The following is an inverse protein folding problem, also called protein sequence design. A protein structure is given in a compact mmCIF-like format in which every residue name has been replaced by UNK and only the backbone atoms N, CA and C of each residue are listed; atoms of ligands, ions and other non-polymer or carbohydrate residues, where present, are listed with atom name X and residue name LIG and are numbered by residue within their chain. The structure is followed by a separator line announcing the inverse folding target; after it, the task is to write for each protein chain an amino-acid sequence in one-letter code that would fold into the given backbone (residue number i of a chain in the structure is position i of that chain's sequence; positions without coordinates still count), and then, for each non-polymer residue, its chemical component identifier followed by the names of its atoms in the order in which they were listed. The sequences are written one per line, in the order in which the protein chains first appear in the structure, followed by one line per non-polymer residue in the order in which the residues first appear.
data_IF_111094723213
#
_entry.id   IF_111094723213
#
_cell.length_a   1.000
_cell.length_b   1.000
_cell.length_c   1.000
_cell.angle_alpha   90.00
_cell.angle_beta   90.00
_cell.angle_gamma   90.00
#
_symmetry.space_group_name_H-M   'P 1'
#
loop_
_entity.id
_entity.type
_entity.pdbx_description
1 polymer ?
#
# COMPACT_ATOMS: atom_id res chain seq x y z
N UNK A 1 2.87 2.71 6.22
CA UNK A 1 2.67 0.91 5.89
C UNK A 1 1.50 1.23 6.50
N UNK A 2 0.96 1.29 8.09
CA UNK A 2 -0.13 1.09 8.97
C UNK A 2 -0.98 1.48 8.51
N UNK A 3 -1.38 2.86 7.79
CA UNK A 3 -2.16 3.64 7.26
C UNK A 3 -3.29 2.53 6.17
N UNK A 4 -2.42 2.32 5.21
CA UNK A 4 -2.93 1.60 4.34
C UNK A 4 -3.14 0.10 4.77
N UNK A 5 -2.68 -0.22 5.92
CA UNK A 5 -3.18 -1.83 6.71
C UNK A 5 -4.66 -1.61 7.37
N UNK A 6 -4.97 -0.32 8.00
CA UNK A 6 -6.13 0.06 8.80
C UNK A 6 -7.13 0.43 7.33
N UNK A 7 -6.57 1.04 6.56
CA UNK A 7 -7.49 1.40 5.29
C UNK A 7 -8.39 0.37 5.16
N UNK A 8 -7.65 -0.62 4.65
CA UNK A 8 -7.54 -2.35 4.22
C UNK A 8 -8.30 -3.06 5.44
N UNK A 9 -8.46 -2.76 6.57
CA UNK A 9 -8.94 -3.48 7.08
C UNK A 9 -10.59 -3.38 7.70
N UNK A 10 -10.40 -1.18 7.60
CA UNK A 10 -12.10 -0.95 7.45
C UNK A 10 -12.67 -1.26 6.51
N UNK A 11 -12.18 -1.29 4.68
CA UNK A 11 -12.60 -1.99 3.99
C UNK A 11 -13.00 -3.35 4.22
N UNK A 12 -12.18 -4.18 4.81
CA UNK A 12 -13.01 -5.56 5.08
C UNK A 12 -14.23 -6.00 5.77
N UNK A 13 -14.20 -4.71 6.81
CA UNK A 13 -15.20 -4.58 7.70
C UNK A 13 -16.35 -4.07 7.05
N UNK A 14 -16.36 -3.02 6.37
CA UNK A 14 -17.61 -2.38 5.33
C UNK A 14 -18.15 -3.52 3.97
N UNK A 15 -17.30 -4.23 3.57
CA UNK A 15 -17.66 -5.28 1.98
C UNK A 15 -17.14 -6.79 2.98
N UNK A 16 -17.64 -7.80 3.77
CA UNK A 16 -17.24 -8.55 3.88
C UNK A 16 -17.60 -9.54 2.92
N UNK A 17 -18.30 -9.17 2.08
CA UNK A 17 -18.59 -10.52 0.69
C UNK A 17 -17.43 -10.30 -0.33
N UNK A 18 -16.81 -8.81 -0.26
CA UNK A 18 -16.17 -8.67 -1.62
C UNK A 18 -14.93 -9.81 -1.94
N UNK A 19 -15.03 -9.85 -3.08
CA UNK A 19 -14.00 -10.97 -3.70
C UNK A 19 -12.34 -9.80 -3.70
N UNK A 20 -11.63 -10.24 -3.31
CA UNK A 20 -9.95 -9.46 -3.37
C UNK A 20 -9.03 -10.11 -4.59
N UNK A 21 -8.65 -9.29 -4.84
CA UNK A 21 -7.01 -10.09 -6.03
C UNK A 21 -5.81 -9.92 -5.35
N UNK A 22 -5.37 -10.42 -4.54
CA UNK A 22 -4.46 -10.99 -3.44
C UNK A 22 -3.05 -10.42 -4.56
N UNK A 23 -2.84 -10.51 -6.30
CA UNK A 23 -2.05 -10.37 -6.76
C UNK A 23 -1.60 -8.59 -6.84
N UNK A 24 -3.00 -7.99 -7.16
CA UNK A 24 -2.28 -6.77 -7.10
C UNK A 24 -2.39 -5.78 -6.04
N UNK A 25 -2.73 -6.78 -4.24
CA UNK A 25 -2.49 -6.21 -3.52
C UNK A 25 -0.97 -6.11 -2.77
N UNK A 26 -0.31 -7.69 -2.95
CA UNK A 26 0.89 -7.91 -2.99
C UNK A 26 1.88 -6.98 -3.79
N UNK A 27 1.32 -6.96 -5.63
CA UNK A 27 2.49 -6.17 -6.04
C UNK A 27 2.31 -4.54 -5.48
N UNK A 28 1.37 -4.06 -4.95
CA UNK A 28 1.16 -2.52 -4.70
C UNK A 28 2.41 -2.36 -3.33
N UNK A 29 1.77 -3.36 -2.17
CA UNK A 29 3.05 -3.60 -1.45
C UNK A 29 4.06 -3.38 -1.29
N UNK A 30 4.80 -4.41 -2.21
CA UNK A 30 6.30 -4.56 -2.68
C UNK A 30 6.67 -3.31 -3.31
N UNK A 31 5.95 -3.06 -4.70
CA UNK A 31 6.41 -1.61 -5.09
C UNK A 31 6.04 -0.31 -4.22
N UNK A 32 5.62 -0.33 -2.81
CA UNK A 32 5.29 0.92 -2.58
C UNK A 32 6.80 0.75 -1.00
N UNK A 33 6.96 -0.38 -0.78
CA UNK A 33 8.48 -0.57 0.73
C UNK A 33 9.75 -0.74 -0.22
N UNK A 34 9.73 -1.10 -1.83
CA UNK A 34 10.90 -0.82 -2.45
C UNK A 34 10.97 0.32 -3.10
N UNK A 35 10.04 1.32 -3.59
CA UNK A 35 9.81 2.51 -4.28
C UNK A 35 10.43 3.61 -3.07
N UNK A 36 10.17 3.08 -1.85
CA UNK A 36 10.56 4.00 -0.65
C UNK A 36 11.91 3.83 -0.04
N UNK A 37 12.23 2.71 -0.27
CA UNK A 37 13.39 1.94 0.12
C UNK A 37 14.70 2.68 -0.83
N UNK A 38 14.09 2.59 -1.96
CA UNK A 38 15.00 3.23 -2.96
C UNK A 38 15.30 4.90 -3.24
N UNK A 39 14.53 4.88 -2.82
CA UNK A 39 14.52 6.98 -2.45
C UNK A 39 15.16 7.37 -1.41
N UNK A 40 15.06 6.54 -0.11
CA UNK A 40 15.64 6.53 0.84
C UNK A 40 17.18 6.80 0.93
N UNK A 41 17.68 5.24 0.51
CA UNK A 41 18.93 4.71 0.15
C UNK A 41 19.72 5.61 -0.76
N UNK A 42 19.52 5.78 -2.03
CA UNK A 42 20.01 6.16 -3.09
C UNK A 42 19.95 7.59 -3.28
N UNK A 43 19.07 8.56 -2.76
CA UNK A 43 19.05 10.19 -2.77
C UNK A 43 19.16 10.27 -1.11
N UNK A 44 18.08 10.03 -0.40
CA UNK A 44 17.73 11.21 1.45
C UNK A 44 19.01 10.85 2.27
N UNK A 45 19.22 9.36 2.05
CA UNK A 45 20.54 8.96 3.01
C UNK A 45 22.31 9.90 2.44
N UNK A 46 22.29 9.43 1.75
CA UNK A 46 23.77 10.11 0.93
C UNK A 46 23.56 11.72 0.90
N UNK A 47 22.27 12.54 0.38
CA UNK A 47 22.23 13.78 0.39
C UNK A 47 22.38 14.36 1.97
N UNK A 48 21.61 13.51 2.76
CA UNK A 48 21.68 13.88 4.06
C UNK A 48 23.28 14.12 5.10
N UNK A 49 23.70 13.22 4.27
CA UNK A 49 25.31 12.86 4.76
C UNK A 49 26.35 13.73 4.34
N UNK A 50 26.29 14.15 3.22
CA UNK A 50 26.84 14.95 2.44
C UNK A 50 26.55 16.47 3.10
N UNK A 51 25.14 16.77 3.27
CA UNK A 51 24.59 18.14 4.08
C UNK A 51 25.09 17.95 5.19
N UNK A 52 25.42 17.15 5.98
CA UNK A 52 25.95 17.16 7.42
C UNK A 52 26.91 17.05 7.11
N UNK A 53 27.87 16.77 6.48
CA UNK A 53 29.64 17.03 6.27
C UNK A 53 29.54 18.73 6.24
N UNK A 54 29.03 19.41 5.00
CA UNK A 54 28.95 20.72 4.81
C UNK A 54 28.85 21.26 6.03
N UNK A 55 27.54 20.88 6.84
CA UNK A 55 27.42 21.86 7.88
C UNK A 55 28.75 22.02 9.21
N UNK A 56 29.37 20.18 9.49
CA UNK A 56 30.27 20.29 10.56
C UNK A 56 31.47 21.28 9.76
N UNK A 57 32.05 21.79 8.39
CA UNK A 57 32.84 22.07 8.29
C UNK A 57 33.22 24.06 7.93
N UNK A 58 31.80 24.05 7.70
CA UNK A 58 31.67 25.00 7.29
C UNK A 58 30.49 26.01 7.48
N UNK A 59 29.68 25.83 8.33
CA UNK A 59 28.64 25.79 9.38
C UNK A 59 27.06 25.50 8.67
N UNK A 60 25.92 25.81 9.03
CA UNK A 60 24.37 25.61 8.34
C UNK A 60 24.30 26.65 7.30
N UNK A 61 25.20 27.79 7.47
CA UNK A 61 24.67 28.76 5.76
C UNK A 61 25.10 28.38 4.84
N UNK A 62 26.15 27.59 4.77
CA UNK A 62 26.92 26.95 3.76
C UNK A 62 26.23 25.86 2.97
N UNK A 63 26.14 25.17 4.19
CA UNK A 63 25.29 23.60 3.60
C UNK A 63 23.55 23.52 2.90
N UNK A 64 22.96 24.78 3.31
CA UNK A 64 22.02 25.45 2.73
C UNK A 64 21.97 26.59 1.51
N UNK A 65 23.35 26.83 0.96
CA UNK A 65 23.62 27.67 0.34
C UNK A 65 23.31 27.35 -1.30
N UNK A 66 23.33 28.11 -2.27
CA UNK A 66 22.82 27.99 -3.66
C UNK A 66 24.39 27.35 -4.34
N UNK A 67 25.39 27.49 -3.58
CA UNK A 67 26.65 27.35 -4.16
C UNK A 67 27.07 25.60 -3.57
N UNK A 68 26.26 24.97 -2.61
CA UNK A 68 26.05 23.59 -2.60
C UNK A 68 25.09 22.94 -2.65
N UNK A 69 24.28 23.53 -3.68
CA UNK A 69 22.93 22.66 -4.11
C UNK A 69 23.05 22.69 -5.74
N UNK A 70 24.58 23.87 -6.27
CA UNK A 70 24.20 23.54 -7.66
C UNK A 70 25.79 22.63 -8.10
N UNK A 71 25.83 21.88 -6.93
CA UNK A 71 26.80 20.87 -7.01
C UNK A 71 26.85 19.91 -7.75
N UNK A 72 27.56 19.22 -8.93
CA UNK A 72 27.35 18.23 -9.96
C UNK A 72 26.87 16.74 -9.11
N UNK A 73 27.40 16.44 -7.95
CA UNK A 73 27.07 15.67 -7.11
C UNK A 73 25.50 15.49 -6.43
N UNK A 74 25.25 16.79 -6.32
CA UNK A 74 23.82 16.82 -5.71
C UNK A 74 22.74 16.94 -6.76
N UNK A 75 23.15 17.25 -8.06
CA UNK A 75 22.18 17.18 -8.94
C UNK A 75 22.27 15.98 -9.51
N UNK A 76 23.26 14.65 -9.24
CA UNK A 76 22.77 13.50 -9.96
C UNK A 76 22.68 12.82 -8.87
N UNK A 77 22.16 12.87 -7.64
CA UNK A 77 21.72 12.46 -6.43
C UNK A 77 20.04 12.62 -6.30
N UNK A 78 19.43 14.00 -6.81
CA UNK A 78 18.48 14.30 -7.05
C UNK A 78 17.51 13.80 -8.46
N UNK A 79 18.41 13.27 -9.77
CA UNK A 79 18.68 12.40 -10.49
C UNK A 79 18.26 10.93 -10.33
N UNK A 80 19.31 10.13 -9.07
CA UNK A 80 18.99 8.87 -8.83
C UNK A 80 17.73 8.42 -7.79
N UNK A 81 17.07 9.84 -7.64
CA UNK A 81 15.68 9.63 -6.91
C UNK A 81 14.33 9.39 -7.93
N UNK A 82 14.41 9.68 -9.48
CA UNK A 82 13.41 9.74 -10.09
C UNK A 82 13.11 8.19 -10.47
N UNK A 83 13.55 7.22 -10.62
CA UNK A 83 13.70 5.20 -10.39
C UNK A 83 12.63 5.39 -8.99
N UNK A 84 13.06 5.49 -8.15
CA UNK A 84 12.48 5.53 -6.72
C UNK A 84 11.21 5.99 -6.77
N UNK A 85 10.85 7.03 -7.05
CA UNK A 85 9.61 7.66 -7.42
C UNK A 85 8.79 7.26 -8.19
N UNK A 86 9.50 6.49 -9.75
CA UNK A 86 8.65 6.27 -10.57
C UNK A 86 7.61 4.52 -9.92
N UNK A 87 8.90 3.95 -9.15
CA UNK A 87 8.03 2.41 -8.90
C UNK A 87 7.13 2.87 -7.56
N UNK A 88 7.24 3.64 -6.78
CA UNK A 88 6.60 4.02 -6.07
C UNK A 88 5.43 4.69 -6.66
N UNK A 89 5.43 5.31 -7.06
CA UNK A 89 3.80 5.76 -8.01
C UNK A 89 3.29 4.57 -8.91
N UNK A 90 3.70 4.04 -9.45
CA UNK A 90 3.19 2.54 -10.14
C UNK A 90 2.10 1.68 -8.61
N UNK A 91 3.54 1.29 -7.78
CA UNK A 91 2.64 1.09 -6.57
C UNK A 91 1.22 1.98 -6.08
N UNK A 92 1.85 2.82 -5.71
CA UNK A 92 -0.03 3.84 -5.70
C UNK A 92 -1.08 3.93 -6.63
N UNK A 93 -0.35 3.36 -7.96
CA UNK A 93 -1.45 3.08 -9.08
C UNK A 93 -2.32 1.74 -9.03
N UNK A 94 -1.24 1.03 -8.80
CA UNK A 94 -1.77 -0.46 -8.28
C UNK A 94 -3.04 -0.24 -7.24
N UNK A 95 -2.55 0.32 -6.26
CA UNK A 95 -3.42 0.24 -5.28
C UNK A 95 -4.56 1.12 -5.39
N UNK A 96 -4.71 2.29 -5.81
CA UNK A 96 -5.89 2.96 -6.28
C UNK A 96 -6.85 2.30 -7.14
N UNK A 97 -6.25 1.62 -8.25
CA UNK A 97 -6.83 0.62 -9.34
C UNK A 97 -7.58 -0.35 -8.49
N UNK A 98 -6.97 -1.06 -7.32
CA UNK A 98 -7.30 -2.16 -6.33
C UNK A 98 -8.67 -1.93 -5.62
N UNK A 99 -8.56 -0.21 -5.42
CA UNK A 99 -9.62 -0.13 -4.54
C UNK A 99 -11.00 0.70 -5.01
N UNK A 100 -10.59 1.37 -6.39
CA UNK A 100 -11.64 1.37 -7.05
C UNK A 100 -12.34 0.63 -8.08
N UNK A 101 -11.83 -1.03 -8.38
CA UNK A 101 -12.40 -2.30 -8.90
C UNK A 101 -13.18 -2.14 -8.11
N UNK A 102 -12.97 -2.01 -6.31
CA UNK A 102 -13.98 -3.14 -5.10
C UNK A 102 -15.05 -1.82 -5.37
N UNK A 103 -15.18 -1.05 -5.71
CA UNK A 103 -15.93 0.45 -5.83
C UNK A 103 -17.10 -0.14 -7.34
N UNK A 104 -16.42 -0.17 -8.28
CA UNK A 104 -16.81 -0.22 -9.98
C UNK A 104 -17.82 -1.53 -9.85
N UNK A 105 -16.73 -2.62 -9.66
CA UNK A 105 -17.05 -4.09 -10.32
C UNK A 105 -17.13 -4.96 -8.89
N UNK A 106 -18.09 -4.78 -7.60
CA UNK A 106 -18.15 -5.63 -6.31
C UNK A 106 -18.38 -6.88 -6.75
N UNK A 107 -17.60 -7.57 -6.84
CA UNK A 107 -17.74 -9.05 -6.99
C UNK A 107 -18.44 -9.60 -5.47
N UNK A 108 -18.88 -10.40 -5.69
CA UNK A 108 -19.81 -10.58 -3.98
C UNK A 108 -19.26 -12.91 -4.10
N UNK A 109 -19.06 -12.55 -2.77
CA UNK A 109 -18.49 -14.41 -3.19
C UNK A 109 -20.18 -14.96 -2.68
N UNK A 110 -20.39 -16.13 -3.73
CA UNK A 110 -22.02 -16.98 -3.43
C UNK A 110 -22.41 -16.75 -2.32
N UNK A 111 -23.43 -16.10 -1.59
CA UNK A 111 -23.65 -16.36 -0.18
C UNK A 111 -23.86 -17.81 -0.19
N UNK A 112 -23.51 -18.86 1.06
CA UNK A 112 -23.50 -20.12 1.77
C UNK A 112 -24.79 -19.95 1.40
N UNK A 113 -25.24 -21.05 -0.14
CA UNK A 113 -27.05 -21.29 -0.22
C UNK A 113 -27.20 -21.89 1.29
N UNK A 114 -28.38 -21.57 2.01
CA UNK A 114 -28.61 -22.17 3.38
C UNK A 114 -29.25 -23.19 3.04
N UNK A 115 -28.34 -24.61 2.81
CA UNK A 115 -28.86 -25.52 1.65
C UNK A 115 -30.31 -25.71 2.84
N UNK A 116 -31.44 -26.09 1.88
CA UNK A 116 -33.01 -26.60 1.97
C UNK A 116 -32.63 -27.16 3.12
N UNK A 117 -32.43 -27.03 4.54
CA UNK A 117 -32.78 -28.21 5.37
C UNK A 117 -33.76 -27.31 6.09
N UNK A 118 -34.78 -26.97 5.07
CA UNK A 118 -36.10 -26.72 6.17
C UNK A 118 -36.27 -28.41 6.02
N UNK A 119 -35.97 -29.06 7.46
CA UNK A 119 -36.51 -30.00 7.90
C UNK A 119 -38.22 -29.58 8.39
N UNK A 120 -38.97 -31.09 7.60
CA UNK A 120 -40.50 -31.14 7.84
C UNK A 120 -40.75 -30.59 9.02
N UNK A 121 -40.73 -29.36 9.50
CA UNK A 121 -41.49 -29.27 11.08
C UNK A 121 -42.67 -30.77 11.28
N UNK A 122 -42.82 -31.80 9.93
CA UNK A 122 -44.12 -32.35 10.49
C UNK A 122 -43.56 -33.78 10.61
N UNK A 123 -42.52 -34.22 11.10
CA UNK A 123 -41.86 -35.27 11.67
C UNK A 123 -41.47 -35.50 12.66
N UNK A 124 -41.80 -34.17 14.02
CA UNK A 124 -41.57 -34.30 15.28
C UNK A 124 -42.79 -34.88 16.02
N UNK A 125 -43.78 -35.10 15.15
CA UNK A 125 -44.98 -35.15 15.93
C UNK A 125 -45.26 -36.74 16.02
N UNK A 126 -45.23 -37.28 15.11
CA UNK A 126 -45.77 -38.79 14.29
C UNK A 126 -45.14 -39.98 15.81
N UNK A 127 -44.21 -39.75 16.80
CA UNK A 127 -43.32 -40.90 17.16
C UNK A 127 -43.94 -40.65 18.93
N UNK A 128 -45.14 -40.04 19.56
CA UNK A 128 -45.55 -39.67 20.67
C UNK A 128 -47.16 -40.61 20.57
N UNK A 129 -46.79 -41.74 20.04
CA UNK A 129 -48.29 -42.32 19.93
C UNK A 129 -47.93 -43.96 19.66
N UNK A 130 -47.43 -44.28 20.39
CA UNK A 130 -47.53 -46.03 20.13
C UNK A 130 -46.52 -46.63 21.41
#
# INVERSE_FOLDING_TARGET
MLGLGLMLFCLRGMKPEAVWNEGWLRGSFWALNIGLSLMALLTLLPLGVLQLSAVLEHGYWYARSAEFMTQPIVHLLIWMRVPGDTIFAIGMLLFTWFVARLWIKPQRLPEPRASGGALPAHAAMAQKED
#
